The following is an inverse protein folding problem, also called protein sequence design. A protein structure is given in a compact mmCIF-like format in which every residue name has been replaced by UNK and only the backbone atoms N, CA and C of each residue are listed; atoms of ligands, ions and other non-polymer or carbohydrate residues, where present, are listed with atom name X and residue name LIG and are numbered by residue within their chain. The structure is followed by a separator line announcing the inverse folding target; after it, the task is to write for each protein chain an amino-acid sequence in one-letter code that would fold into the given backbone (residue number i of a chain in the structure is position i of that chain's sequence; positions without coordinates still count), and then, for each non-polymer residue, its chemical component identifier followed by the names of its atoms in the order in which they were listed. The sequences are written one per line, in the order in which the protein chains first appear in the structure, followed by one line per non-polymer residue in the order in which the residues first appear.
data_IF_330872980874
#
_entry.id   IF_330872980874
#
_cell.length_a   1.000
_cell.length_b   1.000
_cell.length_c   1.000
_cell.angle_alpha   90.00
_cell.angle_beta   90.00
_cell.angle_gamma   90.00
#
_symmetry.space_group_name_H-M   'P 1'
#
loop_
_entity.id
_entity.type
_entity.pdbx_description
1 polymer ?
#
# COMPACT_ATOMS: atom_id res chain seq x y z
N UNK A 1 15.48 -21.61 35.54
CA UNK A 1 15.94 -22.35 36.38
C UNK A 1 16.97 -22.07 37.21
N UNK A 2 17.04 -21.46 38.52
CA UNK A 2 18.10 -21.11 38.99
C UNK A 2 18.77 -22.22 39.84
N UNK A 3 19.80 -22.33 39.88
CA UNK A 3 21.19 -23.37 39.64
C UNK A 3 22.12 -22.73 40.24
N UNK A 4 22.59 -23.59 41.49
CA UNK A 4 23.83 -22.74 42.00
C UNK A 4 25.01 -23.56 41.21
N UNK A 5 24.73 -24.43 40.56
CA UNK A 5 26.35 -24.91 39.86
C UNK A 5 25.90 -24.49 38.37
N UNK A 6 25.00 -23.78 37.79
CA UNK A 6 25.31 -23.37 36.23
C UNK A 6 24.80 -21.64 36.35
N UNK A 7 25.38 -21.05 36.30
CA UNK A 7 25.24 -19.41 35.98
C UNK A 7 24.49 -19.07 35.43
N UNK A 8 23.54 -17.92 35.23
CA UNK A 8 22.64 -17.47 34.09
C UNK A 8 23.56 -16.79 33.00
N UNK A 9 22.62 -17.61 31.92
CA UNK A 9 23.63 -16.89 30.58
C UNK A 9 22.82 -15.82 30.20
N UNK A 10 23.60 -14.04 30.12
CA UNK A 10 22.64 -13.03 30.34
C UNK A 10 22.09 -13.42 28.37
N UNK A 11 20.82 -12.47 28.17
CA UNK A 11 20.40 -13.10 27.20
C UNK A 11 20.70 -11.37 26.29
N UNK A 12 21.43 -10.99 25.20
CA UNK A 12 21.43 -10.48 24.43
C UNK A 12 20.29 -9.79 23.94
N UNK A 13 20.38 -8.12 23.89
CA UNK A 13 19.52 -7.09 22.87
C UNK A 13 19.96 -7.35 21.70
N UNK A 14 19.58 -7.90 20.61
CA UNK A 14 19.76 -7.47 19.03
C UNK A 14 18.54 -6.25 18.51
N UNK A 15 19.55 -5.53 18.09
CA UNK A 15 18.42 -4.26 17.15
C UNK A 15 18.36 -4.59 16.15
N UNK A 16 17.26 -4.27 15.48
CA UNK A 16 17.33 -4.19 14.15
C UNK A 16 17.27 -3.00 13.19
N UNK A 17 17.66 -1.92 12.20
CA UNK A 17 17.24 -0.98 11.78
C UNK A 17 16.63 -1.54 10.17
N UNK A 18 15.22 -0.82 9.78
CA UNK A 18 14.84 -0.75 8.73
C UNK A 18 14.82 0.30 8.01
N UNK A 19 14.87 0.07 6.71
CA UNK A 19 15.43 1.21 5.98
C UNK A 19 14.33 1.99 4.60
N UNK A 20 13.90 2.68 5.04
CA UNK A 20 12.78 3.33 3.88
C UNK A 20 13.88 4.09 2.87
N UNK A 21 13.19 4.21 1.84
CA UNK A 21 13.22 5.10 0.57
C UNK A 21 12.46 6.76 0.50
N UNK A 22 13.69 7.53 -0.34
CA UNK A 22 12.53 8.86 -0.72
C UNK A 22 12.22 8.63 -1.69
N UNK A 23 10.53 8.74 -1.85
CA UNK A 23 10.34 9.14 -3.08
C UNK A 23 10.08 10.55 -3.89
N UNK A 24 10.74 10.92 -4.95
CA UNK A 24 10.76 12.38 -5.38
C UNK A 24 9.80 11.51 -6.97
N UNK A 25 8.64 12.54 -6.89
CA UNK A 25 7.83 12.46 -7.93
C UNK A 25 7.36 13.84 -8.32
N UNK A 26 7.18 14.22 -9.71
CA UNK A 26 7.07 15.25 -10.00
C UNK A 26 5.90 15.16 -11.67
N UNK A 27 4.98 16.16 -11.42
CA UNK A 27 4.18 15.95 -12.38
C UNK A 27 3.59 17.45 -13.00
N UNK A 28 4.18 17.94 -14.57
CA UNK A 28 3.45 18.98 -15.27
C UNK A 28 1.86 19.11 -15.93
N UNK A 29 1.20 19.72 -15.65
CA UNK A 29 0.27 19.79 -16.72
C UNK A 29 0.37 21.02 -17.34
N UNK A 30 -0.28 21.05 -18.80
CA UNK A 30 -0.69 22.46 -19.52
C UNK A 30 -1.92 22.53 -19.63
N UNK A 31 -2.19 24.15 -20.15
CA UNK A 31 -3.36 24.78 -20.58
C UNK A 31 -2.79 25.66 -21.75
N UNK A 32 -3.57 25.73 -22.50
CA UNK A 32 -3.85 26.51 -23.77
C UNK A 32 -4.62 27.81 -23.40
N UNK A 33 -4.06 28.81 -24.16
CA UNK A 33 -5.27 30.38 -23.71
C UNK A 33 -5.91 29.81 -24.90
N UNK A 34 -6.20 29.05 -25.74
CA UNK A 34 -7.07 29.16 -27.49
C UNK A 34 -7.91 28.09 -27.17
N UNK A 35 -7.64 27.22 -26.03
CA UNK A 35 -8.45 25.89 -25.59
C UNK A 35 -9.54 26.48 -24.80
N UNK A 36 -9.04 27.46 -23.71
CA UNK A 36 -9.72 28.09 -22.57
C UNK A 36 -10.64 29.45 -23.48
N UNK A 37 -10.34 29.72 -24.24
CA UNK A 37 -11.50 30.86 -25.11
C UNK A 37 -12.56 29.91 -25.74
N UNK A 38 -12.00 28.79 -26.91
CA UNK A 38 -13.12 27.99 -27.85
C UNK A 38 -14.28 27.53 -26.23
N UNK A 39 -13.28 26.78 -24.94
CA UNK A 39 -14.40 25.87 -24.18
C UNK A 39 -14.97 26.74 -23.52
N UNK A 40 -15.12 28.36 -23.27
CA UNK A 40 -15.69 29.19 -22.61
C UNK A 40 -15.63 28.63 -20.90
N UNK A 41 -14.27 27.78 -20.12
CA UNK A 41 -13.78 27.43 -18.98
C UNK A 41 -12.66 27.72 -18.65
N UNK A 42 -12.07 28.66 -17.75
CA UNK A 42 -11.47 28.18 -17.56
C UNK A 42 -10.23 27.30 -16.81
N UNK A 43 -9.13 26.32 -17.55
CA UNK A 43 -8.59 25.40 -17.78
C UNK A 43 -7.64 24.46 -16.66
N UNK A 44 -6.79 25.89 -16.32
CA UNK A 44 -5.99 25.67 -15.28
C UNK A 44 -6.70 25.99 -14.12
N UNK A 45 -7.76 26.73 -13.58
CA UNK A 45 -8.64 26.04 -12.43
C UNK A 45 -9.01 24.84 -12.46
N UNK A 46 -9.43 24.27 -13.36
CA UNK A 46 -10.04 22.66 -13.50
C UNK A 46 -8.56 22.15 -12.83
N UNK A 47 -7.87 22.31 -13.58
CA UNK A 47 -6.28 21.22 -13.18
C UNK A 47 -6.02 21.32 -11.61
N UNK A 48 -5.66 22.82 -11.58
CA UNK A 48 -5.78 23.51 -9.89
C UNK A 48 -6.57 22.51 -8.61
N UNK A 49 -7.71 22.35 -8.98
CA UNK A 49 -8.60 21.29 -8.48
C UNK A 49 -8.43 19.77 -8.20
N UNK A 50 -7.75 19.71 -9.53
CA UNK A 50 -7.57 17.74 -9.70
C UNK A 50 -6.21 17.53 -9.11
N UNK A 51 -5.06 18.45 -8.87
CA UNK A 51 -3.91 18.37 -8.24
C UNK A 51 -3.85 17.18 -6.84
N UNK A 52 -4.48 17.64 -5.63
CA UNK A 52 -4.77 16.99 -5.13
C UNK A 52 -5.12 15.76 -5.03
N UNK A 53 -6.17 15.39 -6.22
CA UNK A 53 -6.90 13.94 -6.22
C UNK A 53 -5.67 13.10 -6.86
N UNK A 54 -5.11 13.91 -8.23
CA UNK A 54 -3.76 13.35 -8.35
C UNK A 54 -2.52 12.55 -7.46
N UNK A 55 -2.20 12.98 -6.32
CA UNK A 55 -1.18 12.65 -5.36
C UNK A 55 -1.69 11.57 -4.49
N UNK A 56 -3.48 11.99 -4.51
CA UNK A 56 -4.12 10.57 -3.43
C UNK A 56 -4.09 9.47 -3.97
N UNK A 57 -4.14 9.64 -5.85
CA UNK A 57 -4.13 8.22 -6.40
C UNK A 57 -2.71 8.06 -6.68
N UNK A 58 -1.63 8.70 -6.67
CA UNK A 58 -0.23 8.53 -7.16
C UNK A 58 0.68 7.78 -5.84
N UNK A 59 -0.24 8.15 -4.52
CA UNK A 59 0.46 7.63 -3.40
C UNK A 59 -0.31 5.82 -3.10
N UNK A 60 -1.26 6.02 -3.53
CA UNK A 60 -2.18 4.72 -3.87
C UNK A 60 -1.93 4.00 -4.54
N UNK A 61 -1.03 4.49 -5.52
CA UNK A 61 -0.65 3.44 -6.89
C UNK A 61 1.00 2.90 -6.34
N UNK A 62 1.56 3.81 -5.47
CA UNK A 62 3.27 3.72 -5.28
C UNK A 62 3.00 2.47 -4.41
N UNK A 63 1.76 2.33 -3.24
CA UNK A 63 1.76 1.73 -2.43
C UNK A 63 1.30 0.02 -2.63
N UNK A 64 0.64 -0.25 -3.55
CA UNK A 64 0.31 -1.55 -4.29
C UNK A 64 1.66 -1.67 -5.03
N UNK A 65 2.05 -0.82 -5.43
CA UNK A 65 3.86 -1.28 -6.47
C UNK A 65 4.84 -1.68 -5.24
N UNK A 66 4.45 -1.17 -4.24
CA UNK A 66 5.24 -1.30 -2.97
C UNK A 66 5.03 -2.78 -1.93
N UNK A 67 3.86 -3.10 -1.73
CA UNK A 67 3.33 -4.52 -1.63
C UNK A 67 3.64 -5.41 -2.68
N UNK A 68 3.62 -5.29 -3.73
CA UNK A 68 4.06 -6.21 -4.64
C UNK A 68 5.36 -6.26 -4.74
N UNK A 69 6.18 -5.63 -4.49
CA UNK A 69 7.51 -5.59 -4.08
C UNK A 69 7.99 -6.63 -3.45
N UNK A 70 7.59 -6.16 -1.86
CA UNK A 70 7.66 -6.65 -0.77
C UNK A 70 7.01 -8.10 -0.68
N UNK A 71 6.11 -8.51 -0.85
CA UNK A 71 5.62 -9.68 -0.88
C UNK A 71 6.18 -10.53 -2.45
N UNK A 72 6.54 -10.30 -2.99
CA UNK A 72 7.75 -10.68 -3.94
C UNK A 72 8.83 -11.49 -3.44
N UNK A 73 9.51 -10.97 -2.62
CA UNK A 73 10.74 -11.06 -1.91
C UNK A 73 10.08 -12.38 -1.05
N UNK A 74 10.89 -13.39 -1.55
CA UNK A 74 10.95 -14.24 -1.05
C UNK A 74 11.39 -14.73 1.49
N UNK A 75 11.59 -13.34 1.93
CA UNK A 75 11.74 -12.65 2.85
C UNK A 75 10.66 -12.91 3.73
N UNK A 76 9.20 -12.59 2.85
CA UNK A 76 8.00 -12.18 3.58
C UNK A 76 7.06 -13.78 3.61
N UNK A 77 7.84 -14.86 2.76
CA UNK A 77 6.74 -16.16 2.41
C UNK A 77 6.03 -15.94 3.87
N UNK A 78 6.48 -15.86 5.00
CA UNK A 78 5.77 -16.05 6.74
C UNK A 78 4.82 -15.32 6.62
N UNK A 79 4.41 -14.24 5.73
CA UNK A 79 3.20 -13.46 5.79
C UNK A 79 2.49 -13.69 4.44
N UNK A 80 3.08 -14.59 3.63
CA UNK A 80 1.90 -14.68 2.79
C UNK A 80 0.84 -16.12 2.78
N UNK A 81 0.07 -15.93 2.39
CA UNK A 81 -1.05 -17.34 2.56
C UNK A 81 -1.46 -17.47 0.71
N UNK A 82 -1.26 -18.37 0.40
CA UNK A 82 -1.52 -18.92 -0.76
C UNK A 82 -2.42 -19.71 -0.89
N UNK A 83 -3.84 -20.12 -1.44
CA UNK A 83 -4.06 -20.94 -1.67
C UNK A 83 -4.64 -21.29 -3.06
N UNK A 84 -4.06 -20.27 -3.85
CA UNK A 84 -4.37 -20.76 -5.02
C UNK A 84 -4.89 -21.73 -5.97
N UNK A 85 -3.59 -22.54 -5.71
CA UNK A 85 -3.04 -23.68 -6.22
C UNK A 85 -4.07 -25.01 -6.08
N UNK A 86 -4.95 -24.79 -4.67
CA UNK A 86 -5.65 -25.29 -4.42
C UNK A 86 -6.67 -26.20 -5.04
N UNK A 87 -7.86 -26.83 -4.85
CA UNK A 87 -8.87 -27.33 -5.96
C UNK A 87 -10.12 -27.20 -5.46
N UNK A 88 -11.70 -26.31 -6.15
CA UNK A 88 -12.58 -26.43 -5.39
C UNK A 88 -12.26 -25.69 -4.55
N UNK A 89 -13.40 -25.85 -3.34
CA UNK A 89 -13.45 -24.60 -2.73
C UNK A 89 -12.65 -24.18 -1.70
N UNK A 90 -11.62 -24.97 -1.82
CA UNK A 90 -10.28 -24.79 -1.14
C UNK A 90 -9.43 -23.82 -1.49
N UNK A 91 -9.82 -23.27 -2.67
CA UNK A 91 -8.86 -22.23 -3.12
C UNK A 91 -9.82 -20.59 -2.87
N UNK A 92 -11.22 -20.86 -2.79
CA UNK A 92 -11.60 -19.91 -3.19
C UNK A 92 -11.86 -19.00 -1.43
N UNK A 93 -11.97 -17.36 -1.62
CA UNK A 93 -12.25 -16.77 -0.58
C UNK A 93 -13.42 -17.36 0.38
N UNK A 94 -13.03 -17.61 1.85
CA UNK A 94 -14.39 -18.26 2.38
C UNK A 94 -13.60 -17.54 3.84
N UNK A 95 -14.64 -17.55 4.68
CA UNK A 95 -14.73 -17.47 6.46
C UNK A 95 -13.28 -18.04 6.92
N UNK A 96 -13.75 -19.31 6.27
CA UNK A 96 -12.33 -20.48 6.82
C UNK A 96 -11.29 -19.97 6.60
N UNK A 97 -10.49 -20.04 5.26
CA UNK A 97 -9.75 -19.71 4.34
C UNK A 97 -8.99 -18.13 4.94
N UNK A 98 -9.81 -17.36 5.40
CA UNK A 98 -9.86 -16.06 5.84
C UNK A 98 -9.21 -16.16 7.46
N UNK A 99 -9.39 -16.49 7.83
CA UNK A 99 -8.65 -17.11 9.59
C UNK A 99 -7.73 -17.76 9.13
N UNK A 100 -7.52 -18.56 8.14
CA UNK A 100 -5.88 -19.00 8.22
C UNK A 100 -4.89 -17.97 7.65
N UNK A 101 -5.77 -17.64 7.11
CA UNK A 101 -4.81 -15.81 6.69
C UNK A 101 -4.38 -14.93 7.25
N UNK A 102 -5.09 -15.19 8.37
CA UNK A 102 -4.92 -14.15 9.74
C UNK A 102 -3.91 -14.27 10.85
N UNK A 103 -4.05 -16.02 10.56
CA UNK A 103 -3.44 -16.53 11.90
C UNK A 103 -1.94 -16.64 11.29
N UNK A 104 -1.69 -16.40 10.28
CA UNK A 104 0.06 -16.42 9.48
C UNK A 104 0.71 -15.52 10.81
N UNK A 105 -0.08 -14.52 11.64
CA UNK A 105 0.46 -13.40 12.62
C UNK A 105 0.32 -14.54 13.72
N UNK A 106 -0.47 -15.52 13.95
CA UNK A 106 -0.36 -15.94 15.15
C UNK A 106 -0.61 -14.88 16.77
N UNK A 107 -0.58 -15.37 17.63
CA UNK A 107 -0.98 -14.04 18.86
C UNK A 107 -1.27 -12.69 18.46
N UNK A 108 -0.17 -12.44 17.25
CA UNK A 108 -0.31 -10.84 16.92
C UNK A 108 -1.75 -10.45 16.16
N UNK A 109 -1.96 -11.74 15.68
CA UNK A 109 -3.65 -11.30 14.55
C UNK A 109 -4.92 -10.37 15.10
N UNK A 110 -4.83 -10.14 16.27
CA UNK A 110 -5.59 -9.04 16.58
C UNK A 110 -5.22 -7.77 16.39
N UNK A 111 -3.46 -7.44 16.03
CA UNK A 111 -3.15 -6.23 15.50
C UNK A 111 -4.16 -5.66 14.19
N UNK A 112 -4.12 -6.61 13.47
CA UNK A 112 -5.28 -6.72 11.95
C UNK A 112 -6.57 -6.23 12.23
N UNK A 113 -6.70 -4.69 11.37
CA UNK A 113 -7.84 -3.85 12.14
C UNK A 113 -8.76 -3.91 10.29
N UNK A 114 -8.02 -4.06 8.81
CA UNK A 114 -8.06 -3.63 7.78
C UNK A 114 -7.90 -4.35 7.23
N UNK A 115 -9.03 -4.50 6.06
CA UNK A 115 -8.70 -5.58 4.64
C UNK A 115 -8.63 -4.40 3.38
N UNK A 116 -7.89 -5.02 2.22
CA UNK A 116 -7.75 -4.47 0.90
C UNK A 116 -8.35 -4.92 -0.07
N UNK A 117 -8.96 -5.70 -0.69
CA UNK A 117 -9.36 -6.04 -1.81
C UNK A 117 -9.96 -5.58 -3.22
N UNK A 118 -9.57 -6.20 -3.91
CA UNK A 118 -10.40 -6.18 -5.41
C UNK A 118 -11.89 -5.82 -5.38
N UNK A 119 -12.29 -4.96 -6.30
CA UNK A 119 -14.00 -5.16 -6.04
C UNK A 119 -14.89 -6.38 -6.36
N UNK A 120 -14.25 -7.13 -7.28
CA UNK A 120 -14.74 -8.50 -7.81
C UNK A 120 -14.79 -9.43 -6.23
N UNK A 121 -13.73 -9.33 -5.48
CA UNK A 121 -13.51 -10.02 -4.56
C UNK A 121 -15.00 -9.45 -3.43
N UNK A 122 -14.84 -7.72 -2.94
CA UNK A 122 -16.28 -7.64 -2.33
C UNK A 122 -17.26 -7.77 -2.77
N UNK A 123 -17.46 -7.64 -4.46
CA UNK A 123 -19.09 -8.11 -4.74
C UNK A 123 -18.98 -9.60 -4.25
N UNK A 124 -18.29 -10.82 -4.37
CA UNK A 124 -18.47 -12.32 -4.00
C UNK A 124 -18.90 -12.23 -2.49
N UNK A 125 -18.38 -11.11 -1.68
CA UNK A 125 -18.57 -11.30 -0.37
C UNK A 125 -20.27 -11.21 -0.04
N UNK A 126 -20.30 -9.96 -0.51
CA UNK A 126 -21.36 -9.05 -0.77
C UNK A 126 -22.59 -10.08 -1.00
N UNK A 127 -22.40 -11.04 -2.19
CA UNK A 127 -23.75 -12.03 -2.50
C UNK A 127 -23.90 -12.42 -1.61
N UNK A 128 -22.61 -13.51 -0.59
CA UNK A 128 -23.04 -14.37 0.63
C UNK A 128 -23.54 -13.69 1.81
N UNK A 129 -23.72 -12.34 1.34
CA UNK A 129 -24.17 -11.58 2.88
C UNK A 129 -23.19 -11.51 4.07
N UNK A 130 -21.49 -11.49 3.41
CA UNK A 130 -20.80 -11.44 4.72
C UNK A 130 -20.01 -10.24 4.56
N UNK A 131 -20.04 -9.21 4.10
CA UNK A 131 -20.26 -7.70 4.16
C UNK A 131 -20.83 -7.20 5.06
N UNK A 132 -20.80 -6.98 6.21
CA UNK A 132 -21.65 -5.79 7.27
C UNK A 132 -21.48 -4.12 7.09
N UNK A 133 -22.41 -3.63 6.81
CA UNK A 133 -22.66 -1.72 7.00
C UNK A 133 -22.81 -1.69 8.44
N UNK A 134 -21.55 -0.91 9.23
CA UNK A 134 -21.48 -0.79 10.22
C UNK A 134 -21.85 0.53 10.44
N UNK A 135 -22.39 1.11 11.47
CA UNK A 135 -22.75 2.80 11.30
C UNK A 135 -22.10 3.19 12.59
N UNK A 136 -21.31 4.23 12.40
CA UNK A 136 -20.82 4.45 13.41
C UNK A 136 -21.83 5.38 14.61
N UNK A 137 -21.61 5.64 15.41
CA UNK A 137 -22.08 6.45 16.57
C UNK A 137 -22.38 7.70 16.51
N UNK A 138 -20.95 8.17 15.84
CA UNK A 138 -20.77 9.76 15.82
C UNK A 138 -21.29 10.42 14.49
N UNK A 139 -22.36 9.87 14.06
CA UNK A 139 -23.02 10.03 12.80
C UNK A 139 -22.06 10.17 11.40
N UNK A 140 -20.69 9.47 11.43
CA UNK A 140 -19.99 9.37 10.27
C UNK A 140 -20.67 8.40 9.25
N UNK A 141 -20.26 8.39 7.95
CA UNK A 141 -21.00 7.15 7.06
C UNK A 141 -20.57 5.83 7.23
N UNK A 142 -21.34 5.16 7.26
CA UNK A 142 -21.25 3.83 7.69
C UNK A 142 -19.96 2.86 6.63
N UNK A 143 -19.18 2.04 7.18
CA UNK A 143 -18.22 1.84 6.97
C UNK A 143 -18.36 -0.01 6.70
N UNK A 144 -18.59 -0.38 5.65
CA UNK A 144 -18.04 -1.95 5.23
C UNK A 144 -17.34 -2.52 6.08
N UNK A 145 -17.67 -4.01 6.56
CA UNK A 145 -16.84 -4.55 7.66
C UNK A 145 -17.04 -5.79 7.05
N UNK A 146 -16.04 -7.06 7.27
CA UNK A 146 -15.96 -8.38 7.50
C UNK A 146 -14.89 -8.64 8.25
N UNK A 147 -15.57 -9.55 9.48
CA UNK A 147 -15.06 -10.02 10.46
C UNK A 147 -14.62 -9.15 11.38
N UNK A 148 -15.19 -8.08 11.49
CA UNK A 148 -14.27 -6.45 12.29
C UNK A 148 -13.76 -5.86 11.75
N UNK A 149 -13.35 -6.28 10.60
CA UNK A 149 -11.88 -5.34 10.24
C UNK A 149 -12.40 -4.49 8.72
N UNK A 150 -11.87 -3.09 8.42
CA UNK A 150 -12.74 -2.53 7.49
C UNK A 150 -12.49 -3.00 6.27
N UNK A 151 -13.30 -3.00 5.91
CA UNK A 151 -13.37 -3.50 4.29
C UNK A 151 -13.03 -2.21 3.16
N UNK A 152 -11.73 -2.11 2.71
CA UNK A 152 -11.58 -1.18 1.52
C UNK A 152 -11.03 -1.66 0.45
N UNK A 153 -12.10 -0.70 -0.69
CA UNK A 153 -11.64 -1.43 -2.04
C UNK A 153 -10.89 -0.89 -3.00
N UNK A 154 -10.39 -1.35 -3.54
CA UNK A 154 -9.32 -0.97 -4.30
C UNK A 154 -9.30 -2.11 -5.49
N UNK A 155 -9.41 -1.12 -6.98
CA UNK A 155 -9.22 -2.60 -8.41
C UNK A 155 -7.43 -2.60 -8.54
N UNK A 156 -6.51 -1.47 -8.05
CA UNK A 156 -5.70 -2.06 -7.95
C UNK A 156 -4.61 -3.67 -7.37
N UNK A 157 -5.56 -4.19 -6.28
CA UNK A 157 -5.16 -4.91 -6.07
C UNK A 157 -4.62 -6.14 -6.94
N UNK A 158 -3.48 -6.66 -7.36
CA UNK A 158 -3.15 -7.94 -8.26
C UNK A 158 -3.81 -8.71 -8.41
N UNK A 159 -4.97 -8.72 -9.52
CA UNK A 159 -4.89 -10.44 -10.24
C UNK A 159 -4.47 -10.87 -11.15
N UNK A 160 -4.11 -11.98 -11.35
CA UNK A 160 -3.70 -12.85 -12.01
C UNK A 160 -4.18 -14.05 -12.43
N UNK A 161 -4.88 -14.57 -13.75
CA UNK A 161 -5.21 -15.83 -13.85
C UNK A 161 -6.21 -16.12 -13.64
N UNK A 162 -6.98 -15.04 -12.54
CA UNK A 162 -8.24 -15.41 -12.16
C UNK A 162 -7.66 -15.60 -10.19
N UNK A 163 -6.25 -15.42 -10.17
CA UNK A 163 -6.24 -15.30 -8.75
C UNK A 163 -6.21 -14.22 -8.00
N UNK A 164 -6.74 -13.79 -7.27
CA UNK A 164 -7.07 -12.52 -6.29
C UNK A 164 -6.25 -12.14 -5.83
N UNK A 165 -5.37 -10.84 -5.39
CA UNK A 165 -4.62 -10.78 -3.89
C UNK A 165 -5.17 -9.82 -3.07
N UNK A 166 -5.39 -10.36 -1.81
CA UNK A 166 -6.13 -9.59 -0.81
C UNK A 166 -5.13 -9.20 -0.16
N UNK A 167 -5.09 -8.06 0.85
CA UNK A 167 -4.42 -7.29 1.62
C UNK A 167 -4.67 -6.87 3.18
N UNK A 168 -4.55 -7.90 4.51
CA UNK A 168 -4.85 -7.45 5.47
C UNK A 168 -3.54 -6.42 6.20
N UNK A 169 -4.07 -5.57 6.88
CA UNK A 169 -3.10 -4.37 7.58
C UNK A 169 -3.75 -4.28 9.32
N UNK A 170 -2.27 -4.36 9.83
CA UNK A 170 -2.83 -3.45 11.27
C UNK A 170 -2.73 -2.43 11.17
N UNK A 171 -2.78 -1.85 12.49
CA UNK A 171 -2.62 -0.38 12.99
C UNK A 171 -0.91 0.03 12.93
N UNK A 172 -0.60 1.43 11.76
CA UNK A 172 0.32 1.46 11.74
C UNK A 172 1.73 0.80 11.01
N UNK A 173 1.55 -0.49 9.87
CA UNK A 173 1.63 -1.05 9.36
C UNK A 173 2.57 -0.73 8.22
N UNK A 174 2.37 1.05 7.57
CA UNK A 174 2.57 1.66 6.91
C UNK A 174 2.75 3.08 7.43
N UNK A 175 4.46 3.39 7.38
CA UNK A 175 4.78 4.63 7.49
C UNK A 175 4.46 5.49 6.17
N UNK A 176 4.27 6.56 6.54
CA UNK A 176 3.85 8.14 5.60
C UNK A 176 4.96 8.89 6.39
N UNK A 177 5.54 9.96 5.35
CA UNK A 177 6.03 10.99 6.00
C UNK A 177 6.26 12.02 4.28
N UNK A 178 5.85 13.32 4.89
CA UNK A 178 6.11 14.04 4.20
C UNK A 178 7.47 14.98 4.26
N UNK A 179 8.26 15.24 3.44
CA UNK A 179 9.33 16.22 3.68
C UNK A 179 9.41 16.69 1.98
N UNK A 180 10.05 17.80 2.79
CA UNK A 180 10.55 19.11 2.08
C UNK A 180 11.60 19.59 1.86
N UNK A 181 12.75 19.35 0.80
CA UNK A 181 14.25 19.28 0.93
C UNK A 181 14.00 20.98 0.96
N UNK A 182 15.56 21.68 1.50
CA UNK A 182 15.99 23.08 1.47
C UNK A 182 16.07 23.27 0.07
N UNK A 183 15.87 24.49 -0.50
CA UNK A 183 15.58 24.82 -2.20
C UNK A 183 14.95 23.75 -2.79
N UNK A 184 13.75 23.18 -2.50
CA UNK A 184 12.69 22.83 -3.42
C UNK A 184 11.67 23.23 -3.65
N UNK A 185 10.98 23.64 -4.42
CA UNK A 185 10.12 24.25 -4.94
C UNK A 185 8.99 23.67 -5.18
N UNK A 186 8.02 22.98 -4.65
CA UNK A 186 7.02 21.71 -4.57
C UNK A 186 5.80 22.47 -6.23
N UNK A 187 5.45 23.66 -5.88
CA UNK A 187 4.63 24.21 -6.68
C UNK A 187 4.85 25.15 -7.52
N UNK A 188 5.00 25.57 -9.02
CA UNK A 188 5.72 26.78 -9.45
C UNK A 188 4.91 26.86 -11.15
N UNK A 189 4.85 27.75 -11.00
CA UNK A 189 3.92 27.87 -12.46
C UNK A 189 4.46 28.59 -13.75
N UNK A 190 5.00 28.31 -14.78
CA UNK A 190 5.81 28.97 -16.21
C UNK A 190 4.83 29.19 -17.18
N UNK A 191 5.24 30.33 -18.31
CA UNK A 191 4.44 30.59 -19.11
C UNK A 191 5.27 30.44 -20.61
N UNK A 192 4.87 29.32 -21.57
CA UNK A 192 5.34 29.73 -23.07
C UNK A 192 4.47 30.81 -23.91
N UNK A 193 5.01 31.84 -23.74
CA UNK A 193 4.24 32.71 -24.35
C UNK A 193 4.63 32.78 -26.07
N UNK A 194 5.17 31.95 -26.80
CA UNK A 194 5.68 31.54 -27.97
C UNK A 194 4.47 31.17 -28.59
N UNK A 195 3.66 30.17 -27.63
CA UNK A 195 2.64 29.22 -27.62
C UNK A 195 1.44 29.41 -27.57
N UNK A 196 1.47 30.06 -26.10
CA UNK A 196 0.14 30.39 -25.32
C UNK A 196 0.06 29.43 -24.37
N UNK A 197 0.73 28.44 -23.81
CA UNK A 197 0.72 27.69 -23.17
C UNK A 197 1.09 28.12 -22.03
N UNK A 198 0.22 27.82 -20.66
CA UNK A 198 0.36 28.14 -19.36
C UNK A 198 0.90 26.48 -18.65
N UNK A 199 1.72 26.94 -17.55
CA UNK A 199 2.31 25.14 -16.84
C UNK A 199 2.11 25.17 -15.67
N UNK A 200 1.63 24.28 -14.82
CA UNK A 200 1.46 23.77 -13.84
C UNK A 200 2.36 22.84 -13.51
N UNK A 201 3.41 23.12 -12.72
CA UNK A 201 4.23 22.12 -12.07
C UNK A 201 4.62 21.72 -11.09
N UNK A 202 3.97 20.24 -10.44
CA UNK A 202 4.02 20.07 -9.13
C UNK A 202 4.55 19.04 -8.45
N UNK A 203 5.64 19.11 -8.05
CA UNK A 203 6.63 18.03 -7.42
C UNK A 203 6.20 17.79 -5.38
N UNK A 204 6.33 16.84 -4.93
CA UNK A 204 6.37 15.96 -3.80
C UNK A 204 7.22 14.97 -3.47
N UNK A 205 8.11 15.66 -2.12
CA UNK A 205 9.03 14.57 -1.73
C UNK A 205 8.25 14.01 -0.68
N UNK A 206 8.52 12.65 -0.69
CA UNK A 206 7.49 12.01 0.49
C UNK A 206 8.46 10.62 1.04
N UNK A 207 7.69 9.91 1.85
CA UNK A 207 8.27 8.27 2.39
C UNK A 207 6.45 7.87 2.44
N UNK A 208 6.96 6.09 1.99
CA UNK A 208 6.31 5.29 1.76
C UNK A 208 6.91 4.23 2.52
N UNK A 209 6.67 3.59 3.44
CA UNK A 209 7.19 2.72 3.99
C UNK A 209 6.67 1.40 5.18
N UNK A 210 6.57 0.22 4.52
CA UNK A 210 6.34 -0.83 5.38
C UNK A 210 7.07 -1.05 6.70
N UNK A 211 6.99 -1.17 8.16
CA UNK A 211 7.93 -0.96 8.94
C UNK A 211 8.06 -2.75 9.23
N UNK A 212 9.32 -2.59 9.44
CA UNK A 212 9.95 -4.10 9.50
C UNK A 212 10.32 -4.98 8.39
N UNK A 213 10.50 -4.03 7.35
CA UNK A 213 11.28 -4.53 5.75
C UNK A 213 12.20 -3.32 5.29
N UNK A 214 13.46 -4.07 5.03
CA UNK A 214 14.32 -2.35 4.68
C UNK A 214 14.21 -2.65 3.22
N UNK A 215 14.54 -1.36 2.07
CA UNK A 215 14.81 -1.31 0.69
C UNK A 215 15.96 -1.13 0.87
N UNK A 216 16.79 -2.13 -0.25
CA UNK A 216 17.95 -2.85 0.23
C UNK A 216 18.48 -1.70 -1.01
N UNK A 217 17.93 -1.13 -1.94
CA UNK A 217 19.04 0.09 -3.02
C UNK A 217 19.74 -1.01 -3.96
N UNK A 218 19.31 -2.02 -4.16
CA UNK A 218 20.14 -3.10 -4.75
C UNK A 218 20.25 -2.90 -6.43
N UNK A 219 19.13 -2.34 -7.05
CA UNK A 219 19.01 -2.23 -8.77
C UNK A 219 18.94 -0.56 -8.50
N UNK A 220 19.14 -0.05 -7.52
CA UNK A 220 18.10 1.37 -7.71
C UNK A 220 19.27 2.38 -8.76
N UNK A 221 18.83 2.71 -10.12
CA UNK A 221 19.86 3.44 -10.92
C UNK A 221 19.87 5.05 -10.25
N UNK A 222 18.65 5.83 -9.98
CA UNK A 222 18.75 7.00 -9.57
C UNK A 222 18.75 7.28 -7.91
N UNK A 223 18.32 8.73 -7.97
CA UNK A 223 18.35 8.99 -6.22
C UNK A 223 16.52 9.01 -5.87
N UNK A 224 16.15 8.48 -6.94
CA UNK A 224 14.56 7.60 -5.99
C UNK A 224 14.21 6.80 -7.05
N UNK A 225 13.78 5.49 -6.71
CA UNK A 225 13.20 4.33 -7.45
C UNK A 225 12.00 4.64 -8.30
N UNK A 226 11.89 4.46 -9.37
CA UNK A 226 11.38 3.76 -10.24
C UNK A 226 10.29 2.85 -10.05
N UNK A 227 9.29 2.74 -11.08
CA UNK A 227 8.02 2.04 -10.48
C UNK A 227 8.29 0.54 -10.72
N UNK A 228 9.23 0.07 -11.84
CA UNK A 228 9.43 -0.69 -12.14
C UNK A 228 10.59 -1.60 -10.84
N UNK A 229 11.27 -0.93 -10.30
CA UNK A 229 12.58 -1.25 -9.63
C UNK A 229 11.77 -1.20 -7.82
N UNK A 230 10.76 -0.38 -7.78
CA UNK A 230 9.66 -0.90 -6.33
C UNK A 230 9.02 -1.94 -6.36
N UNK A 231 8.64 -2.12 -7.74
CA UNK A 231 7.63 -3.94 -7.55
C UNK A 231 9.05 -4.90 -8.00
N UNK A 232 10.31 -4.50 -7.55
CA UNK A 232 11.27 -5.62 -7.47
C UNK A 232 11.54 -6.42 -6.54
N UNK A 233 11.53 -7.86 -6.32
CA UNK A 233 12.01 -8.40 -5.31
C UNK A 233 13.03 -8.04 -4.58
N UNK A 234 13.85 -7.99 -5.25
CA UNK A 234 15.59 -7.95 -5.21
C UNK A 234 15.48 -6.77 -4.11
N UNK A 235 14.77 -5.44 -4.41
CA UNK A 235 14.74 -4.59 -3.28
C UNK A 235 14.46 -4.76 -2.02
N UNK A 236 13.79 -5.82 -1.88
CA UNK A 236 13.42 -5.81 -0.24
C UNK A 236 13.68 -7.04 0.61
N UNK A 237 13.74 -6.52 1.72
CA UNK A 237 14.52 -7.71 2.52
C UNK A 237 13.86 -7.53 3.92
N UNK A 238 13.11 -8.17 4.61
CA UNK A 238 12.58 -8.23 5.71
C UNK A 238 13.43 -8.28 7.09
N UNK A 239 13.45 -7.43 8.12
CA UNK A 239 14.45 -7.22 9.14
C UNK A 239 13.66 -7.59 10.04
N UNK A 240 12.47 -7.60 10.29
CA UNK A 240 11.76 -7.77 11.88
C UNK A 240 11.48 -9.19 11.72
N UNK A 241 11.17 -9.55 12.77
CA UNK A 241 9.83 -11.14 12.91
C UNK A 241 8.89 -10.74 12.48
N UNK A 242 8.33 -11.92 11.36
CA UNK A 242 7.33 -12.06 10.61
C UNK A 242 6.01 -11.60 11.20
N UNK A 243 6.30 -12.02 12.85
CA UNK A 243 4.68 -11.74 13.71
C UNK A 243 4.88 -9.83 13.92
N UNK A 244 5.94 -9.80 13.66
CA UNK A 244 6.06 -7.78 14.26
C UNK A 244 5.54 -7.25 12.84
N UNK A 245 5.20 -7.67 12.22
CA UNK A 245 4.94 -7.22 10.46
C UNK A 245 3.64 -7.11 10.26
N UNK A 246 2.91 -5.94 10.44
CA UNK A 246 1.19 -6.16 10.60
C UNK A 246 1.00 -6.10 9.07
N UNK A 247 1.06 -6.96 8.24
CA UNK A 247 0.90 -7.17 6.96
C UNK A 247 0.78 -8.76 6.85
N UNK A 248 -0.51 -8.92 5.59
CA UNK A 248 -0.58 -10.31 5.58
C UNK A 248 -1.35 -9.90 3.93
N UNK A 249 -0.73 -10.81 3.32
CA UNK A 249 -0.86 -10.94 1.90
C UNK A 249 -1.61 -12.53 1.64
N UNK A 250 -2.46 -11.95 1.57
CA UNK A 250 -3.90 -13.25 0.85
C UNK A 250 -4.27 -13.57 -0.63
N UNK A 251 -3.64 -14.51 -1.03
CA UNK A 251 -4.04 -15.05 -2.69
C UNK A 251 -5.12 -16.22 -2.99
N UNK A 252 -6.01 -15.92 -3.03
CA UNK A 252 -7.04 -16.87 -3.35
C UNK A 252 -7.93 -16.84 -4.66
N UNK A 253 -8.65 -17.98 -4.99
CA UNK A 253 -9.85 -17.75 -5.81
C UNK A 253 -10.61 -17.01 -5.57
N UNK A 254 -12.01 -16.74 -6.15
CA UNK A 254 -13.36 -16.13 -6.27
C UNK A 254 -14.49 -17.51 -6.05
N UNK A 255 -15.41 -17.46 -5.19
CA UNK A 255 -16.12 -18.83 -4.84
C UNK A 255 -17.62 -18.11 -5.87
#
# INVERSE_FOLDING_TARGET
MLSDTNPLVPGKITSGQDEAVIFRRGRAWASNDLAGALAGSDPAKAIGDLVASYWSREMQRITMLMLKGVFSSPSMENNVHDISEQTGDAANFTGTTFIDAVQKLGDAKEKLTAIVMHSATEASLAKQNLIQNVQPADGSPSVKTYMGKRVIVDDACPVTNGVYTTYIFGEGAIALGNGNPVRFVPTETDRDSLVGDDYLINRKTFILHIRGVAFTKNTMAGSSPSDSEIALAANWNRVYDPKKIRVVQFKHKLA
#
